data_IF_946686455755
#
_entry.id   IF_946686455755
#
_cell.length_a   1.000
_cell.length_b   1.000
_cell.length_c   1.000
_cell.angle_alpha   90.00
_cell.angle_beta   90.00
_cell.angle_gamma   90.00
#
_symmetry.space_group_name_H-M   'P 1'
#
loop_
_entity.id
_entity.type
_entity.pdbx_description
1 polymer ?
#
# COMPACT_ATOMS: atom_id res chain seq x y z
N UNK A 1 6.53 -22.33 -6.45
CA UNK A 1 5.64 -21.80 -5.38
C UNK A 1 6.86 -21.25 -4.03
N UNK A 2 6.13 -19.91 -3.99
CA UNK A 2 7.38 -19.24 -2.79
C UNK A 2 5.73 -18.94 -1.73
N UNK A 3 5.81 -19.93 -0.41
CA UNK A 3 5.11 -19.49 1.21
C UNK A 3 5.95 -18.02 1.18
N UNK A 4 4.81 -16.86 1.02
CA UNK A 4 5.31 -16.26 1.40
C UNK A 4 5.14 -16.71 2.73
N UNK A 5 6.38 -16.02 3.77
CA UNK A 5 6.31 -16.52 5.29
C UNK A 5 5.28 -15.27 5.98
N UNK A 6 4.66 -15.83 7.05
CA UNK A 6 3.75 -14.90 7.54
C UNK A 6 4.40 -13.96 8.44
N UNK A 7 3.98 -12.62 7.80
CA UNK A 7 4.85 -11.80 8.94
C UNK A 7 3.96 -11.92 10.24
N UNK A 8 5.09 -12.45 11.15
CA UNK A 8 4.74 -11.78 12.55
C UNK A 8 3.93 -10.19 12.59
N UNK A 9 2.38 -10.67 12.93
CA UNK A 9 2.04 -8.92 12.68
C UNK A 9 2.54 -8.77 13.83
N UNK A 10 3.65 -7.24 14.03
CA UNK A 10 4.73 -7.27 15.05
C UNK A 10 3.96 -5.50 15.46
N UNK A 11 2.76 -5.89 16.42
CA UNK A 11 1.65 -4.88 16.57
C UNK A 11 0.51 -6.11 16.99
N UNK A 12 0.41 -6.27 18.60
CA UNK A 12 -0.62 -6.22 19.54
C UNK A 12 -2.16 -6.96 18.86
N UNK A 13 -2.78 -7.15 17.85
CA UNK A 13 -3.87 -7.27 17.35
C UNK A 13 -4.21 -8.72 17.09
N UNK A 14 -4.57 -9.50 17.50
CA UNK A 14 -5.39 -10.99 17.63
C UNK A 14 -6.37 -10.55 16.55
N UNK A 15 -6.18 -10.69 15.27
CA UNK A 15 -7.20 -10.48 14.65
C UNK A 15 -7.92 -11.41 14.19
N UNK A 16 -9.14 -11.49 13.96
CA UNK A 16 -10.35 -12.40 14.45
C UNK A 16 -10.64 -13.31 13.40
N UNK A 17 -11.00 -14.44 13.54
CA UNK A 17 -10.57 -16.26 12.51
C UNK A 17 -11.28 -15.62 11.39
N UNK A 18 -12.44 -14.93 11.68
CA UNK A 18 -13.14 -14.91 10.52
C UNK A 18 -12.76 -13.65 9.53
N UNK A 19 -12.06 -12.30 10.10
CA UNK A 19 -11.46 -11.51 9.31
C UNK A 19 -10.11 -12.55 8.80
N UNK A 20 -9.19 -12.81 9.34
CA UNK A 20 -8.33 -13.84 8.67
C UNK A 20 -8.65 -14.68 7.81
N UNK A 21 -9.78 -15.23 7.69
CA UNK A 21 -10.50 -15.81 6.45
C UNK A 21 -10.54 -15.23 5.27
N UNK A 22 -11.38 -14.07 5.59
CA UNK A 22 -11.94 -12.80 4.31
C UNK A 22 -10.19 -12.51 3.67
N UNK A 23 -9.40 -12.26 4.07
CA UNK A 23 -8.12 -11.88 3.88
C UNK A 23 -7.40 -12.66 3.15
N UNK A 24 -7.10 -14.41 3.55
CA UNK A 24 -6.39 -15.25 2.73
C UNK A 24 -7.54 -15.44 1.87
N UNK A 25 -9.26 -15.51 1.86
CA UNK A 25 -9.54 -15.48 0.53
C UNK A 25 -9.26 -14.31 -0.15
N UNK A 26 -8.99 -12.98 0.11
CA UNK A 26 -9.18 -11.88 -1.30
C UNK A 26 -7.12 -12.40 -1.15
N UNK A 27 -6.29 -12.54 -0.73
CA UNK A 27 -4.96 -12.89 -1.10
C UNK A 27 -5.20 -14.28 -2.33
N UNK A 28 -6.17 -15.33 -2.35
CA UNK A 28 -6.42 -16.43 -3.18
C UNK A 28 -7.00 -15.78 -4.25
N UNK A 29 -7.76 -14.58 -4.25
CA UNK A 29 -8.52 -14.22 -5.69
C UNK A 29 -7.56 -13.48 -6.12
N UNK A 30 -6.57 -12.23 -5.54
CA UNK A 30 -5.56 -11.66 -6.21
C UNK A 30 -3.86 -12.68 -6.77
N UNK A 31 -4.19 -13.79 -6.28
CA UNK A 31 -3.12 -15.04 -6.96
C UNK A 31 -3.98 -15.27 -8.22
N UNK A 32 -5.51 -15.06 -8.30
CA UNK A 32 -5.94 -15.55 -9.95
C UNK A 32 -6.24 -14.49 -10.77
N UNK A 33 -5.75 -12.74 -10.13
CA UNK A 33 -6.00 -11.75 -10.75
C UNK A 33 -7.62 -10.92 -11.06
N UNK A 34 -8.12 -11.29 -9.37
CA UNK A 34 -9.42 -10.83 -9.33
C UNK A 34 -9.91 -10.14 -8.33
N UNK A 35 -9.08 -8.82 -8.29
CA UNK A 35 -9.41 -7.99 -7.57
C UNK A 35 -10.64 -7.36 -7.02
N UNK A 36 -11.50 -6.97 -8.55
CA UNK A 36 -12.68 -6.77 -8.21
C UNK A 36 -13.88 -8.00 -7.52
N UNK A 37 -13.67 -9.35 -7.29
CA UNK A 37 -14.66 -10.29 -6.93
C UNK A 37 -14.32 -10.17 -5.51
N UNK A 38 -12.91 -10.25 -5.08
CA UNK A 38 -12.33 -9.91 -3.73
C UNK A 38 -12.91 -9.03 -3.19
N UNK A 39 -12.80 -7.56 -3.88
CA UNK A 39 -13.82 -6.53 -3.03
C UNK A 39 -14.89 -6.85 -3.03
N UNK A 40 -15.74 -7.06 -4.00
CA UNK A 40 -17.28 -7.66 -3.92
C UNK A 40 -17.47 -8.78 -2.42
N UNK A 41 -16.78 -9.15 -2.50
CA UNK A 41 -16.65 -10.26 -1.00
C UNK A 41 -16.84 -9.43 0.49
N UNK A 42 -15.26 -8.49 0.34
CA UNK A 42 -14.92 -7.51 1.56
C UNK A 42 -16.39 -6.72 2.14
N UNK A 43 -16.54 -6.06 0.87
CA UNK A 43 -17.84 -5.19 0.89
C UNK A 43 -19.17 -5.58 1.15
N UNK A 44 -19.60 -6.92 0.80
CA UNK A 44 -20.57 -7.70 1.78
C UNK A 44 -20.19 -8.10 3.28
N UNK A 45 -19.11 -7.81 3.98
CA UNK A 45 -18.77 -8.42 4.96
C UNK A 45 -19.08 -7.52 6.05
N UNK A 46 -19.84 -7.73 7.08
CA UNK A 46 -20.26 -6.78 8.30
C UNK A 46 -19.25 -6.85 9.01
N UNK A 47 -17.95 -6.81 8.85
CA UNK A 47 -16.63 -6.62 9.79
C UNK A 47 -16.35 -5.59 9.44
N UNK A 48 -16.23 -4.48 10.88
CA UNK A 48 -15.50 -3.02 10.95
C UNK A 48 -13.70 -3.19 10.56
N UNK A 49 -13.36 -4.21 11.04
CA UNK A 49 -11.71 -4.32 11.00
C UNK A 49 -10.94 -3.56 10.31
N UNK A 50 -10.12 -2.64 10.93
CA UNK A 50 -8.87 -1.76 10.15
C UNK A 50 -8.08 -2.73 9.19
N UNK A 51 -8.21 -4.45 9.22
CA UNK A 51 -7.70 -4.69 8.22
C UNK A 51 -8.77 -5.45 7.32
N UNK A 52 -9.82 -5.24 7.22
CA UNK A 52 -10.86 -5.35 6.22
C UNK A 52 -10.94 -3.60 5.19
N UNK A 53 -10.89 -3.16 5.92
CA UNK A 53 -10.33 -1.44 5.27
C UNK A 53 -9.51 -1.45 4.83
N UNK A 54 -8.26 -2.35 5.11
CA UNK A 54 -6.53 -2.29 4.62
C UNK A 54 -6.64 -3.15 3.09
N UNK A 55 -7.62 -4.22 2.81
CA UNK A 55 -7.81 -5.20 2.04
C UNK A 55 -8.91 -4.56 1.24
N UNK A 56 -9.53 -4.21 1.24
CA UNK A 56 -10.48 -2.72 0.45
C UNK A 56 -9.77 -1.62 0.14
N UNK A 57 -8.39 -1.14 0.49
CA UNK A 57 -7.59 -0.30 -0.24
C UNK A 57 -7.11 -0.77 -1.48
N UNK A 58 -6.62 -2.03 -1.06
CA UNK A 58 -5.33 -2.69 -1.66
C UNK A 58 -6.73 -3.46 -3.20
N UNK A 59 -7.62 -3.45 -3.16
CA UNK A 59 -8.25 -4.35 -3.73
C UNK A 59 -8.42 -2.53 -5.11
N UNK A 60 -8.87 -1.86 -4.30
CA UNK A 60 -8.73 -0.03 -4.86
C UNK A 60 -7.35 0.09 -5.69
N UNK A 61 -6.27 -0.02 -5.12
CA UNK A 61 -5.44 0.00 -5.78
C UNK A 61 -4.64 -0.95 -7.04
N UNK A 62 -5.39 -2.23 -6.96
CA UNK A 62 -5.39 -3.49 -8.20
C UNK A 62 -6.06 -2.99 -8.81
N UNK A 63 -7.37 -2.06 -8.87
CA UNK A 63 -8.30 -1.75 -10.04
C UNK A 63 -7.62 -0.33 -10.28
N UNK A 64 -6.84 0.27 -10.03
CA UNK A 64 -6.46 1.65 -10.18
C UNK A 64 -7.48 2.36 -10.20
N UNK A 65 -8.02 2.00 -8.85
CA UNK A 65 -8.89 3.59 -8.52
C UNK A 65 -7.94 4.63 -7.36
N UNK A 66 -6.92 4.76 -7.64
CA UNK A 66 -6.48 5.77 -6.92
C UNK A 66 -7.25 6.45 -5.30
N UNK A 67 -8.20 7.00 -5.75
CA UNK A 67 -9.22 8.06 -4.85
C UNK A 67 -9.98 7.12 -4.01
N UNK A 68 -10.06 6.18 -4.32
CA UNK A 68 -11.13 4.73 -3.42
C UNK A 68 -9.89 4.82 -2.24
N UNK A 69 -8.92 4.14 -3.07
CA UNK A 69 -7.90 3.21 -2.36
C UNK A 69 -6.98 4.83 -0.76
N UNK A 70 -6.57 5.70 -1.81
CA UNK A 70 -6.45 7.08 -0.58
C UNK A 70 -7.59 7.00 0.20
N UNK A 71 -9.07 7.22 0.08
CA UNK A 71 -9.65 7.72 1.35
C UNK A 71 -9.90 6.00 2.17
N UNK A 72 -9.43 5.06 1.60
CA UNK A 72 -9.84 3.87 2.27
C UNK A 72 -8.36 3.80 4.02
N UNK A 73 -6.77 4.23 3.10
CA UNK A 73 -5.86 4.21 3.94
C UNK A 73 -5.81 5.56 4.77
N UNK A 74 -6.57 6.91 4.41
CA UNK A 74 -6.45 7.97 4.92
C UNK A 74 -7.20 7.73 6.09
N UNK A 75 -8.26 7.09 6.74
CA UNK A 75 -8.77 6.51 7.33
C UNK A 75 -8.22 5.93 8.78
N UNK A 76 -7.50 5.10 8.17
CA UNK A 76 -6.40 4.36 8.92
C UNK A 76 -5.23 4.85 9.31
N UNK A 77 -4.29 5.47 8.18
CA UNK A 77 -2.72 5.46 9.03
C UNK A 77 -2.77 7.12 8.80
N UNK A 78 -3.77 7.83 8.94
CA UNK A 78 -3.63 9.08 8.98
C UNK A 78 -4.61 9.94 9.62
N UNK A 79 -3.57 10.95 10.63
CA UNK A 79 -4.58 11.46 11.52
C UNK A 79 -4.43 13.15 10.70
N UNK A 80 -5.64 13.30 10.22
CA UNK A 80 -5.11 15.06 9.32
C UNK A 80 -3.81 14.95 8.30
N UNK A 81 -2.98 15.78 7.84
CA UNK A 81 -1.84 15.68 7.23
C UNK A 81 -0.57 14.65 8.05
N UNK A 82 -0.67 14.36 8.90
CA UNK A 82 0.50 12.97 9.44
C UNK A 82 -0.06 12.12 9.62
N UNK A 83 1.06 10.96 9.85
CA UNK A 83 1.22 9.55 9.73
C UNK A 83 0.81 8.66 10.85
N UNK A 84 0.11 8.08 11.62
CA UNK A 84 -0.22 7.70 12.31
C UNK A 84 1.02 6.36 12.84
N UNK A 85 1.78 6.49 13.66
CA UNK A 85 2.65 5.65 14.27
C UNK A 85 2.21 4.29 15.06
N UNK A 86 1.36 4.82 15.69
CA UNK A 86 -0.16 3.38 16.76
C UNK A 86 -0.35 2.11 15.70
N UNK A 87 0.00 2.54 14.22
CA UNK A 87 -1.46 1.75 13.29
C UNK A 87 0.37 1.13 12.71
N UNK A 88 -0.57 -0.49 12.57
CA UNK A 88 0.64 -1.50 11.20
C UNK A 88 0.95 -0.50 10.12
N UNK A 89 2.63 -1.01 10.05
CA UNK A 89 3.57 -0.11 9.12
C UNK A 89 2.79 -0.75 7.86
N UNK A 90 2.26 -1.92 7.12
CA UNK A 90 1.58 -1.70 5.98
C UNK A 90 0.28 -1.35 5.79
N UNK A 91 0.04 -0.64 6.85
CA UNK A 91 -1.16 0.58 6.26
C UNK A 91 -0.70 1.93 6.25
N UNK A 92 0.37 2.00 6.54
CA UNK A 92 1.07 3.51 6.31
C UNK A 92 1.66 3.15 5.06
N UNK A 93 2.32 1.74 4.61
CA UNK A 93 3.07 1.26 3.31
C UNK A 93 1.78 1.74 2.16
N UNK A 94 0.58 0.90 2.39
CA UNK A 94 -0.31 1.52 1.36
C UNK A 94 -0.85 2.53 1.39
N UNK A 95 -0.65 3.78 1.94
CA UNK A 95 -1.27 5.11 1.90
C UNK A 95 -0.26 5.69 1.36
N UNK A 96 1.10 5.23 1.33
CA UNK A 96 2.03 5.77 0.37
C UNK A 96 1.47 5.32 -0.73
N UNK A 97 1.32 3.85 -1.44
CA UNK A 97 1.18 3.81 -2.74
C UNK A 97 0.00 4.16 -3.25
N UNK A 98 -1.08 4.53 -2.63
CA UNK A 98 -2.13 5.34 -3.08
C UNK A 98 -1.54 6.36 -3.42
N UNK A 99 -0.58 7.37 -2.58
CA UNK A 99 -0.21 8.74 -3.27
C UNK A 99 0.62 8.52 -4.26
N UNK A 100 1.19 7.36 -4.40
CA UNK A 100 2.35 6.96 -5.74
C UNK A 100 1.02 6.83 -6.93
N UNK A 101 -0.18 6.08 -6.76
CA UNK A 101 -1.13 5.79 -7.81
C UNK A 101 -1.74 7.55 -8.09
N UNK A 102 -2.02 7.64 -7.03
CA UNK A 102 -2.81 9.75 -7.62
C UNK A 102 -1.98 10.83 -8.24
N UNK A 103 -0.61 10.03 -8.34
CA UNK A 103 0.86 11.06 -8.83
C UNK A 103 1.38 12.02 -7.79
N UNK A 104 1.02 11.83 -6.41
CA UNK A 104 1.55 12.29 -5.42
C UNK A 104 2.98 12.11 -5.03
N UNK A 105 4.02 12.16 -5.68
CA UNK A 105 4.90 11.15 -5.92
C UNK A 105 5.67 11.91 -3.96
N UNK A 106 5.80 13.11 -4.25
CA UNK A 106 6.53 13.97 -3.25
C UNK A 106 5.79 13.14 -1.53
N UNK A 107 4.47 13.12 -1.62
CA UNK A 107 3.89 12.00 -0.23
C UNK A 107 4.26 11.02 -0.07
N UNK A 108 4.20 10.42 -1.31
CA UNK A 108 4.73 8.67 -1.51
C UNK A 108 6.00 8.72 -1.28
N UNK A 109 7.23 8.98 -1.28
CA UNK A 109 8.37 9.25 -1.34
C UNK A 109 8.22 9.66 0.57
N UNK A 110 8.18 10.68 0.95
CA UNK A 110 7.45 11.10 2.37
C UNK A 110 7.32 9.83 3.43
N UNK A 111 6.27 9.25 2.77
CA UNK A 111 5.70 8.02 3.50
C UNK A 111 6.41 6.89 3.49
N UNK A 112 7.14 6.81 2.38
CA UNK A 112 8.03 5.34 2.26
C UNK A 112 9.37 5.65 3.41
N UNK A 113 9.77 6.95 4.06
CA UNK A 113 10.76 7.35 4.52
C UNK A 113 10.37 6.91 5.99
N UNK A 114 9.02 6.85 6.32
CA UNK A 114 8.16 6.80 7.53
C UNK A 114 8.56 5.69 7.85
N UNK A 115 8.33 4.49 6.94
CA UNK A 115 8.33 2.87 7.43
C UNK A 115 9.00 2.64 7.60
N UNK A 116 9.47 1.92 9.24
CA UNK A 116 10.86 0.65 9.04
C UNK A 116 10.56 -0.43 8.07
N UNK A 117 11.89 -1.07 7.24
CA UNK A 117 12.25 -2.17 7.62
C UNK A 117 11.54 -3.70 8.28
N UNK A 118 11.69 -2.82 9.05
CA UNK A 118 11.91 -4.22 10.49
C UNK A 118 10.74 -4.49 10.97
N UNK A 119 9.38 -3.10 10.65
CA UNK A 119 8.34 -3.51 10.70
C UNK A 119 7.02 -3.83 9.68
N UNK A 120 7.53 -3.82 8.39
CA UNK A 120 7.23 -4.39 6.99
C UNK A 120 8.22 -4.36 6.23
N UNK A 121 9.13 -5.80 6.03
CA UNK A 121 9.53 -5.86 4.92
C UNK A 121 9.39 -5.51 3.70
N UNK A 122 8.23 -5.31 3.13
CA UNK A 122 7.97 -5.04 1.96
C UNK A 122 8.42 -3.79 1.67
N UNK A 123 8.56 -2.65 2.68
CA UNK A 123 9.22 -1.19 2.35
C UNK A 123 10.19 -1.30 1.60
N UNK A 124 11.38 -2.34 1.79
CA UNK A 124 12.44 -2.59 1.03
C UNK A 124 12.19 -2.66 -0.37
N UNK A 125 11.12 -3.68 -1.05
CA UNK A 125 11.50 -3.66 -2.55
C UNK A 125 10.53 -2.52 -3.47
N UNK A 126 9.69 -1.38 -2.80
CA UNK A 126 9.17 -0.21 -3.04
C UNK A 126 10.08 0.82 -2.61
N UNK A 127 11.21 0.68 -1.69
CA UNK A 127 12.48 1.86 -1.46
C UNK A 127 13.49 1.57 -2.82
N UNK A 128 13.45 0.10 -3.33
CA UNK A 128 14.61 -0.20 -4.28
C UNK A 128 14.25 0.07 -5.71
N UNK A 129 12.47 0.29 -5.93
CA UNK A 129 12.25 0.32 -7.53
C UNK A 129 12.28 1.77 -7.53
N UNK A 130 11.98 2.39 -6.09
CA UNK A 130 11.54 4.06 -5.99
C UNK A 130 13.35 4.88 -6.31
N UNK A 131 14.32 3.84 -5.83
CA UNK A 131 16.12 4.25 -6.08
C UNK A 131 15.97 3.93 -7.25
N UNK A 132 15.94 2.80 -7.95
CA UNK A 132 16.24 2.95 -9.74
C UNK A 132 15.59 3.64 -10.33
N UNK A 133 14.36 3.87 -10.07
CA UNK A 133 13.70 5.15 -11.16
C UNK A 133 14.35 6.08 -10.86
N UNK A 134 14.89 7.03 -9.27
CA UNK A 134 15.37 8.32 -8.74
C UNK A 134 16.65 7.95 -9.74
N UNK A 135 17.61 7.43 -9.77
CA UNK A 135 18.94 7.21 -10.73
C UNK A 135 18.81 7.35 -12.30
N UNK A 136 17.47 6.40 -12.82
CA UNK A 136 17.40 6.45 -13.91
C UNK A 136 16.86 7.83 -14.75
N UNK A 137 16.50 9.16 -13.61
CA UNK A 137 15.82 10.48 -14.35
C UNK A 137 17.58 11.11 -14.51
N UNK A 138 17.70 12.14 -15.52
CA UNK A 138 18.52 13.03 -15.97
C UNK A 138 18.40 14.46 -14.46
N UNK A 139 19.86 14.84 -14.49
CA UNK A 139 19.72 16.55 -13.78
C UNK A 139 18.57 17.35 -13.78
N UNK A 140 18.21 16.80 -15.12
CA UNK A 140 17.25 18.08 -15.46
C UNK A 140 16.09 17.78 -14.74
N UNK A 141 15.62 16.29 -15.07
CA UNK A 141 14.31 15.82 -14.29
C UNK A 141 14.70 15.81 -12.55
N UNK A 142 15.42 15.30 -12.21
CA UNK A 142 15.38 15.53 -10.78
C UNK A 142 15.36 16.63 -10.25
N UNK A 143 16.22 17.67 -11.15
CA UNK A 143 15.41 18.98 -10.42
C UNK A 143 14.09 19.53 -10.82
N UNK A 144 13.81 19.63 -11.75
CA UNK A 144 12.21 19.66 -12.22
C UNK A 144 11.48 18.59 -10.57
N UNK A 145 11.51 17.62 -10.54
CA UNK A 145 10.96 16.29 -9.52
C UNK A 145 11.42 17.51 -7.96
N UNK A 146 12.29 17.78 -7.70
CA UNK A 146 12.57 19.03 -6.67
C UNK A 146 11.52 20.16 -6.32
N UNK A 147 11.54 20.24 -7.50
CA UNK A 147 10.54 21.61 -7.51
C UNK A 147 9.16 21.69 -7.90
N UNK A 148 8.76 20.99 -8.63
CA UNK A 148 6.91 20.81 -9.04
C UNK A 148 6.42 19.23 -8.54
N UNK A 149 7.46 18.58 -7.69
CA UNK A 149 6.78 16.90 -7.68
C UNK A 149 6.51 15.96 -8.58
N UNK A 150 6.82 16.19 -10.03
CA UNK A 150 6.54 15.83 -11.10
C UNK A 150 7.86 14.94 -12.01
N UNK A 151 7.91 13.72 -12.44
CA UNK A 151 8.93 13.69 -13.08
C UNK A 151 8.40 12.79 -13.71
N UNK A 152 9.46 12.87 -15.83
CA UNK A 152 9.34 12.22 -16.43
C UNK A 152 10.68 11.07 -16.58
N UNK A 153 10.49 9.87 -16.73
CA UNK A 153 9.39 8.98 -17.03
C UNK A 153 8.58 8.53 -15.75
N UNK A 154 7.21 8.68 -15.52
CA UNK A 154 6.68 8.42 -14.76
C UNK A 154 6.81 7.12 -13.76
N UNK A 155 7.02 7.24 -12.33
CA UNK A 155 7.45 6.19 -12.00
C UNK A 155 6.42 4.71 -11.64
N UNK A 156 6.29 3.59 -12.17
CA UNK A 156 5.80 2.82 -12.73
C UNK A 156 6.44 1.07 -11.93
N UNK A 157 5.36 0.46 -11.01
CA UNK A 157 5.87 -0.79 -10.77
C UNK A 157 5.37 -1.54 -11.75
N UNK A 158 6.77 -2.43 -11.15
CA UNK A 158 6.43 -4.19 -12.41
C UNK A 158 5.25 -5.30 -11.81
N UNK A 159 4.41 -4.75 -10.52
CA UNK A 159 4.23 -5.99 -9.89
C UNK A 159 3.06 -5.02 -9.04
N UNK A 160 1.94 -5.99 -8.86
CA UNK A 160 0.73 -5.11 -8.35
C UNK A 160 1.01 -4.45 -7.00
N UNK A 161 0.31 -3.71 -7.05
CA UNK A 161 0.26 -2.58 -5.69
C UNK A 161 -0.23 -2.88 -4.05
N UNK A 162 0.58 -3.18 -3.43
CA UNK A 162 -0.48 -3.04 -2.13
C UNK A 162 -0.39 -4.60 -1.25
N UNK A 163 -0.32 -4.50 -0.30
CA UNK A 163 0.27 -5.72 0.83
C UNK A 163 -1.06 -6.15 2.07
N UNK A 164 -1.46 -6.84 2.07
CA UNK A 164 -2.31 -7.39 3.22
C UNK A 164 -2.10 -7.19 4.58
N UNK A 165 -0.64 -7.56 4.42
CA UNK A 165 -0.23 -8.13 6.14
C UNK A 165 1.49 -7.03 6.21
#
# INVERSE_FOLDING_TARGET
>A
MHQVARPTVLGGDNVPADVLRLIEETERRFQRGEPAEALAILNKSSSKSPWISNAIGVCHLRLHDARSAQYAFQSLASDGVYLRPDVPAVFRLNLALARLESGNLIGFAAALKSVSPADCPAVTKYREVFRRWRRSLSLGERLRFAFTGEAFPPLRLDFPPGELW
#
